data_IF_313746462128
#
_entry.id   IF_313746462128
#
_cell.length_a   1.000
_cell.length_b   1.000
_cell.length_c   1.000
_cell.angle_alpha   90.00
_cell.angle_beta   90.00
_cell.angle_gamma   90.00
#
_symmetry.space_group_name_H-M   'P 1'
#
loop_
_entity.id
_entity.type
_entity.pdbx_description
1 polymer ?
#
# COMPACT_ATOMS: atom_id res chain seq x y z
N UNK A 1 -9.26 18.88 24.35
CA UNK A 1 -9.26 18.37 23.22
C UNK A 1 -8.73 19.09 21.87
N UNK A 2 -7.55 18.87 21.57
CA UNK A 2 -6.98 18.89 20.19
C UNK A 2 -7.02 18.22 19.66
N UNK A 3 -8.02 18.37 18.62
CA UNK A 3 -7.69 17.66 17.48
C UNK A 3 -6.06 17.58 17.02
N UNK A 4 -5.46 16.77 16.18
CA UNK A 4 -4.20 17.45 16.38
C UNK A 4 -4.70 17.23 14.68
N UNK A 5 -5.65 18.29 13.76
CA UNK A 5 -5.31 18.57 12.26
C UNK A 5 -4.19 17.85 11.86
N UNK A 6 -4.27 17.06 10.93
CA UNK A 6 -2.92 16.70 10.51
C UNK A 6 -2.78 18.06 9.51
N UNK A 7 -1.59 18.52 8.83
CA UNK A 7 -1.50 19.77 8.02
C UNK A 7 -2.71 19.25 6.86
N UNK A 8 -2.85 20.64 6.36
CA UNK A 8 -3.41 20.13 4.67
C UNK A 8 -2.96 19.93 3.79
N UNK A 9 -3.02 19.05 2.75
CA UNK A 9 -1.84 18.70 1.70
C UNK A 9 -1.91 19.77 0.48
N UNK A 10 -0.67 19.51 -0.08
CA UNK A 10 -1.04 20.32 -1.96
C UNK A 10 -1.82 19.33 -2.72
N UNK A 11 -2.34 19.88 -3.35
CA UNK A 11 -3.42 18.73 -4.51
C UNK A 11 -2.15 17.49 -4.95
N UNK A 12 -0.76 17.71 -5.38
CA UNK A 12 0.03 17.05 -5.43
C UNK A 12 0.36 15.71 -4.54
N UNK A 13 0.46 15.82 -3.37
CA UNK A 13 0.31 14.75 -2.51
C UNK A 13 -0.46 14.24 -1.91
N UNK A 14 -1.41 14.47 -2.59
CA UNK A 14 -2.87 12.93 -2.63
C UNK A 14 -3.08 12.27 -3.17
N UNK A 15 -2.19 12.02 -4.45
CA UNK A 15 -1.55 10.40 -5.39
C UNK A 15 -0.70 9.82 -4.85
N UNK A 16 -0.50 9.03 -5.05
CA UNK A 16 0.23 8.00 -4.69
C UNK A 16 1.69 8.56 -5.80
N UNK A 17 2.79 8.79 -5.06
CA UNK A 17 3.98 8.85 -5.61
C UNK A 17 4.44 7.82 -5.74
N UNK A 18 5.02 7.02 -6.97
CA UNK A 18 5.66 6.12 -7.57
C UNK A 18 7.11 5.89 -7.06
N UNK A 19 7.55 7.18 -7.09
CA UNK A 19 8.98 7.58 -6.52
C UNK A 19 9.37 7.39 -5.05
N UNK A 20 8.24 7.29 -4.57
CA UNK A 20 8.46 7.64 -2.56
C UNK A 20 8.47 6.68 -2.30
N UNK A 21 9.45 5.90 -0.63
CA UNK A 21 9.07 5.14 0.24
C UNK A 21 7.43 4.59 0.40
N UNK A 22 7.35 3.20 0.03
CA UNK A 22 6.00 2.90 0.36
C UNK A 22 5.09 2.61 -0.14
N UNK A 23 5.26 2.92 -1.69
CA UNK A 23 5.06 2.83 -3.34
C UNK A 23 5.13 1.57 -3.64
N UNK A 24 4.14 0.81 -3.84
CA UNK A 24 3.45 -0.23 -5.28
C UNK A 24 3.17 0.41 -6.47
N UNK A 25 3.70 0.55 -7.44
CA UNK A 25 3.13 0.89 -8.87
C UNK A 25 3.63 -0.02 -10.22
N UNK A 26 3.26 0.02 -11.17
CA UNK A 26 3.74 -0.93 -12.33
C UNK A 26 3.85 -1.76 -11.94
N UNK A 27 4.83 -2.75 -12.41
CA UNK A 27 4.55 -4.12 -12.86
C UNK A 27 5.24 -5.38 -11.28
N UNK A 28 4.87 -5.04 -10.56
CA UNK A 28 5.12 -4.01 -9.23
C UNK A 28 6.28 -3.77 -9.03
N UNK A 29 6.82 -2.60 -9.39
CA UNK A 29 7.77 -2.35 -8.20
C UNK A 29 7.46 -1.67 -7.37
N UNK A 30 7.96 -2.10 -6.40
CA UNK A 30 8.41 -1.33 -4.73
C UNK A 30 9.31 -0.57 -4.01
N UNK A 31 9.03 0.27 -3.02
CA UNK A 31 10.16 0.95 -2.48
C UNK A 31 9.75 0.31 -0.93
N UNK A 32 10.65 0.31 -0.65
CA UNK A 32 10.66 -0.40 0.76
C UNK A 32 10.99 0.76 2.04
N UNK A 33 10.52 0.66 2.95
CA UNK A 33 10.67 2.00 4.20
C UNK A 33 12.20 2.57 3.90
N UNK A 34 12.62 1.22 4.03
CA UNK A 34 14.55 1.92 3.82
C UNK A 34 14.63 2.81 2.51
N UNK A 35 13.75 2.85 1.38
CA UNK A 35 13.95 4.07 0.14
C UNK A 35 14.56 3.01 -0.50
N UNK A 36 14.40 1.43 -0.71
CA UNK A 36 15.18 1.03 -1.87
C UNK A 36 14.02 0.63 -2.60
N UNK A 37 14.48 0.51 -3.48
CA UNK A 37 13.80 -0.45 -5.10
C UNK A 37 13.85 -1.58 -5.04
N UNK A 38 12.74 -2.46 -4.96
CA UNK A 38 12.53 -3.82 -5.60
C UNK A 38 11.57 -4.23 -6.40
N UNK A 39 11.43 -5.64 -6.80
CA UNK A 39 10.41 -5.84 -7.37
C UNK A 39 10.00 -7.61 -7.27
N UNK A 40 8.49 -7.32 -7.09
CA UNK A 40 8.21 -8.56 -6.36
C UNK A 40 6.65 -8.66 -7.44
N UNK A 41 6.67 -9.90 -7.99
CA UNK A 41 6.33 -10.67 -8.98
C UNK A 41 5.02 -11.23 -8.70
N UNK A 42 5.42 -11.68 -7.68
CA UNK A 42 3.82 -12.85 -7.06
C UNK A 42 3.66 -13.84 -8.29
N UNK A 43 1.97 -13.64 -8.56
CA UNK A 43 2.02 -14.43 -9.37
C UNK A 43 0.02 -14.22 -9.64
N UNK A 44 -0.06 -14.14 -10.80
CA UNK A 44 -1.54 -13.91 -11.43
C UNK A 44 -2.32 -14.98 -11.01
N UNK A 45 -3.48 -14.30 -10.29
CA UNK A 45 -4.65 -14.70 -9.26
C UNK A 45 -4.78 -15.64 -7.85
N UNK A 46 -3.61 -14.83 -7.86
CA UNK A 46 -2.90 -14.83 -6.16
C UNK A 46 -3.02 -14.08 -5.27
N UNK A 47 -2.67 -14.09 -4.33
CA UNK A 47 -3.07 -13.07 -2.73
C UNK A 47 -1.74 -13.08 -1.68
N UNK A 48 -1.28 -11.63 -1.79
CA UNK A 48 0.06 -12.01 -0.78
C UNK A 48 -0.01 -10.72 0.30
N UNK A 49 0.06 -11.24 1.20
CA UNK A 49 0.71 -10.24 2.77
C UNK A 49 1.78 -9.29 2.09
N UNK A 50 1.44 -7.85 1.79
CA UNK A 50 2.28 -6.60 1.35
C UNK A 50 2.75 -6.18 2.71
N UNK A 51 1.68 -6.23 4.04
CA UNK A 51 2.09 -5.96 5.16
C UNK A 51 1.44 -6.52 6.23
N UNK A 52 1.68 -7.34 7.74
CA UNK A 52 1.40 -7.95 8.82
C UNK A 52 2.02 -7.43 9.99
N UNK A 53 1.27 -6.93 10.50
CA UNK A 53 1.67 -6.84 12.02
C UNK A 53 0.60 -7.21 13.11
N UNK A 54 1.10 -6.48 14.22
CA UNK A 54 -0.03 -7.37 15.53
C UNK A 54 -1.90 -6.91 15.27
N UNK A 55 -1.62 -5.57 14.61
CA UNK A 55 -2.99 -5.25 14.71
C UNK A 55 -3.49 -4.53 13.09
N UNK A 56 -2.53 -5.42 12.24
CA UNK A 56 -2.50 -4.85 10.75
C UNK A 56 -2.17 -5.32 10.33
N UNK A 57 -3.18 -6.11 9.17
CA UNK A 57 -2.37 -6.70 7.92
C UNK A 57 -3.03 -5.83 6.81
N UNK A 58 -2.14 -6.04 5.52
CA UNK A 58 -2.74 -5.28 3.76
C UNK A 58 -2.01 -6.40 3.50
N UNK A 59 -3.08 -7.14 2.68
CA UNK A 59 -2.84 -7.61 1.02
C UNK A 59 -3.34 -7.85 0.07
N UNK A 60 -2.60 -8.08 -0.98
CA UNK A 60 -2.63 -7.97 -2.03
C UNK A 60 -3.45 -8.93 -3.25
N UNK A 61 -3.96 -8.60 -4.11
CA UNK A 61 -4.57 -9.44 -5.05
C UNK A 61 -3.76 -9.12 -6.03
N UNK A 62 -2.98 -10.01 -7.20
CA UNK A 62 -2.18 -9.99 -7.89
C UNK A 62 -2.96 -10.04 -9.51
N UNK A 63 -3.39 -9.55 -10.17
CA UNK A 63 -3.41 -9.92 -11.40
C UNK A 63 -2.61 -10.50 -12.62
N UNK A 64 -2.95 -10.72 -13.59
CA UNK A 64 -1.47 -10.96 -14.72
C UNK A 64 -1.87 -11.44 -16.00
N UNK A 65 -0.58 -11.42 -16.97
CA UNK A 65 -0.90 -11.26 -18.71
C UNK A 65 0.55 -12.54 -18.61
N UNK A 66 0.55 -13.36 -19.39
CA UNK A 66 1.41 -14.27 -19.93
C UNK A 66 1.61 -14.26 -21.53
N UNK A 67 2.10 -13.54 -22.26
CA UNK A 67 1.85 -14.08 -23.74
C UNK A 67 3.08 -15.18 -24.00
N UNK A 68 2.16 -15.69 -25.12
CA UNK A 68 2.97 -16.71 -25.26
C UNK A 68 4.52 -16.79 -25.62
N UNK A 69 5.16 -17.65 -24.92
CA UNK A 69 6.62 -17.61 -25.18
C UNK A 69 7.72 -17.15 -24.40
N UNK A 70 6.42 -16.28 -23.10
CA UNK A 70 7.02 -16.09 -21.73
C UNK A 70 6.96 -17.13 -20.84
N UNK A 71 7.79 -17.56 -19.72
CA UNK A 71 7.90 -18.63 -18.85
C UNK A 71 7.26 -17.69 -17.80
N UNK A 72 7.01 -16.43 -17.13
CA UNK A 72 6.45 -16.13 -16.08
C UNK A 72 5.63 -15.13 -16.71
N UNK A 73 4.67 -14.87 -15.90
CA UNK A 73 3.56 -14.05 -15.69
C UNK A 73 3.80 -11.98 -15.26
N UNK A 74 3.91 -11.17 -16.58
CA UNK A 74 3.39 -9.61 -16.01
C UNK A 74 2.56 -9.64 -14.95
N UNK A 75 2.58 -9.27 -13.63
CA UNK A 75 1.55 -8.55 -12.88
C UNK A 75 1.28 -7.41 -12.42
N UNK A 76 0.07 -7.09 -11.64
CA UNK A 76 -0.40 -5.98 -11.53
C UNK A 76 -0.94 -6.47 -10.10
N UNK A 77 -1.18 -4.88 -9.15
CA UNK A 77 -1.49 -5.08 -7.86
C UNK A 77 -3.31 -4.92 -8.55
N UNK A 78 -4.60 -5.58 -9.00
CA UNK A 78 -5.31 -5.74 -8.53
C UNK A 78 -6.71 -4.76 -7.18
N UNK A 79 -5.88 -5.59 -6.07
CA UNK A 79 -7.17 -5.32 -5.03
C UNK A 79 -5.96 -5.18 -3.59
N UNK A 80 -6.48 -4.36 -2.65
CA UNK A 80 -6.01 -4.31 -1.21
C UNK A 80 -7.02 -4.92 -0.17
N UNK A 81 -6.79 -5.95 0.54
CA UNK A 81 -7.53 -6.44 1.89
C UNK A 81 -7.24 -5.78 2.85
N UNK A 82 -7.52 -5.19 3.82
CA UNK A 82 -7.01 -4.91 5.04
C UNK A 82 -7.84 -5.28 6.00
N UNK A 83 -7.03 -5.77 6.94
CA UNK A 83 -7.32 -6.47 8.09
C UNK A 83 -6.96 -5.44 9.43
N UNK A 84 -8.04 -4.81 9.91
CA UNK A 84 -7.33 -3.49 11.09
C UNK A 84 -8.79 -3.78 12.05
N UNK A 85 -7.84 -4.22 13.54
CA UNK A 85 -8.87 -4.45 14.36
C UNK A 85 -9.68 -5.70 14.38
N UNK A 86 -10.79 -5.76 14.76
CA UNK A 86 -11.90 -6.97 14.26
C UNK A 86 -12.32 -6.33 13.02
N UNK A 87 -12.00 -5.91 12.18
CA UNK A 87 -13.15 -5.01 10.82
C UNK A 87 -11.89 -5.59 9.83
N UNK A 88 -12.70 -5.64 8.32
CA UNK A 88 -12.40 -5.61 7.24
C UNK A 88 -13.19 -4.93 6.51
N UNK A 89 -11.77 -4.37 5.73
CA UNK A 89 -11.95 -3.20 4.17
C UNK A 89 -11.67 -4.19 2.85
N UNK A 90 -12.07 -4.08 1.83
CA UNK A 90 -11.18 -4.03 0.24
C UNK A 90 -11.24 -2.88 -0.53
N UNK A 91 -10.74 -2.88 -0.98
CA UNK A 91 -10.73 -1.61 -2.31
C UNK A 91 -10.38 -2.32 -3.48
N UNK A 92 -10.66 -2.33 -4.79
CA UNK A 92 -10.36 -3.26 -5.72
C UNK A 92 -10.41 -2.19 -7.15
N UNK A 93 -9.55 -2.67 -8.27
CA UNK A 93 -9.74 -2.29 -9.46
C UNK A 93 -10.69 -2.87 -10.19
N UNK A 94 -11.62 -2.64 -11.30
CA UNK A 94 -13.00 -3.19 -11.60
C UNK A 94 -12.12 -3.55 -13.21
N UNK A 95 -12.16 -4.87 -13.54
CA UNK A 95 -11.99 -5.11 -14.99
C UNK A 95 -12.03 -4.72 -16.09
N UNK A 96 -11.92 -4.12 -16.82
CA UNK A 96 -12.59 -3.58 -18.38
C UNK A 96 -11.58 -3.51 -19.38
N UNK A 97 -12.14 -4.04 -20.81
CA UNK A 97 -11.37 -4.19 -21.52
C UNK A 97 -10.81 -3.16 -22.11
N UNK A 98 -11.41 -1.80 -21.97
CA UNK A 98 -10.99 -0.69 -22.68
C UNK A 98 -10.76 0.68 -21.37
N UNK A 99 -9.98 1.49 -20.89
CA UNK A 99 -9.69 2.44 -20.69
C UNK A 99 -10.32 3.57 -20.48
N UNK A 100 -11.40 4.17 -19.99
CA UNK A 100 -12.26 4.98 -19.68
C UNK A 100 -12.19 6.24 -18.36
N UNK A 101 -11.39 7.18 -18.65
CA UNK A 101 -11.10 7.79 -17.01
C UNK A 101 -12.18 8.26 -16.37
N UNK A 102 -13.52 8.43 -17.37
CA UNK A 102 -14.74 8.76 -17.34
C UNK A 102 -15.73 7.92 -16.15
N UNK A 103 -15.46 6.94 -16.23
CA UNK A 103 -15.43 5.55 -15.73
C UNK A 103 -15.09 5.38 -14.04
N UNK A 104 -15.66 4.98 -12.85
CA UNK A 104 -15.37 4.93 -11.87
C UNK A 104 -15.24 3.30 -11.77
N UNK A 105 -13.49 2.89 -11.33
CA UNK A 105 -12.88 1.75 -11.91
C UNK A 105 -12.88 1.27 -10.20
N UNK A 106 -13.34 2.00 -9.59
CA UNK A 106 -12.75 1.45 -7.88
C UNK A 106 -14.20 1.02 -7.23
N UNK A 107 -14.57 -0.25 -6.44
CA UNK A 107 -15.26 -0.63 -5.67
C UNK A 107 -14.61 -0.90 -4.46
N UNK A 108 -15.35 -0.66 -3.03
CA UNK A 108 -14.89 -1.21 -1.76
C UNK A 108 -16.01 -1.61 -1.25
N UNK A 109 -15.74 -2.65 -0.37
CA UNK A 109 -16.27 -3.17 0.70
C UNK A 109 -16.32 -3.06 2.25
N UNK A 110 -16.67 -3.17 3.36
CA UNK A 110 -16.51 -3.37 4.69
C UNK A 110 -17.06 -3.67 4.75
N UNK A 111 -16.69 -5.20 6.04
CA UNK A 111 -17.23 -6.24 6.76
C UNK A 111 -18.08 -7.15 5.78
N UNK A 112 -17.15 -7.09 4.47
CA UNK A 112 -18.25 -7.97 3.29
C UNK A 112 -19.44 -7.20 2.75
N UNK A 113 -19.78 -6.32 2.75
CA UNK A 113 -20.95 -5.48 2.46
C UNK A 113 -20.37 -4.28 1.75
N UNK A 114 -21.21 -3.95 0.25
CA UNK A 114 -20.20 -2.93 -0.42
C UNK A 114 -20.73 -1.68 0.12
N UNK A 115 -19.73 -1.06 -0.06
CA UNK A 115 -19.43 0.50 0.11
C UNK A 115 -20.00 1.56 -0.59
N UNK A 116 -20.66 2.32 -0.58
CA UNK A 116 -21.08 2.92 -2.12
C UNK A 116 -20.48 4.66 -1.40
N UNK A 117 -19.63 5.46 -2.18
CA UNK A 117 -18.94 6.40 -2.07
C UNK A 117 -19.16 7.38 -3.47
N UNK A 118 -19.80 8.36 -3.12
CA UNK A 118 -19.73 9.34 -3.92
C UNK A 118 -19.15 9.73 -5.20
N UNK A 119 -19.22 10.05 -6.50
CA UNK A 119 -18.26 10.38 -7.38
C UNK A 119 -18.23 11.99 -7.38
N UNK A 120 -17.46 12.13 -6.46
CA UNK A 120 -17.21 13.79 -6.61
C UNK A 120 -15.90 13.93 -5.54
N UNK A 121 -14.94 14.61 -5.90
CA UNK A 121 -13.83 15.56 -4.90
C UNK A 121 -14.19 15.36 -3.99
N UNK A 122 -13.24 15.36 -2.98
CA UNK A 122 -13.50 15.43 -1.31
C UNK A 122 -14.86 14.39 -1.16
N UNK A 123 -15.40 14.01 -1.83
CA UNK A 123 -16.62 13.06 -1.22
C UNK A 123 -15.89 12.10 -0.18
N UNK A 124 -16.49 12.10 0.65
CA UNK A 124 -15.91 10.70 2.34
C UNK A 124 -16.83 9.92 2.38
N UNK A 125 -16.24 8.66 2.99
CA UNK A 125 -16.74 7.89 3.48
C UNK A 125 -16.44 7.01 4.90
N UNK A 126 -17.63 7.07 5.68
CA UNK A 126 -16.55 6.90 7.12
C UNK A 126 -17.46 5.51 7.76
N UNK A 127 -16.62 4.27 8.07
CA UNK A 127 -16.93 3.07 8.99
C UNK A 127 -17.58 4.08 9.95
N UNK A 128 -18.48 3.01 10.18
CA UNK A 128 -19.51 3.18 11.80
C UNK A 128 -18.75 3.94 12.88
N UNK A 129 -17.48 2.69 13.62
CA UNK A 129 -16.46 3.71 14.51
C UNK A 129 -15.56 4.65 14.19
N UNK A 130 -16.10 5.01 12.93
CA UNK A 130 -14.92 5.89 12.32
C UNK A 130 -13.41 5.88 12.48
N UNK A 131 -13.16 4.60 12.52
CA UNK A 131 -11.76 3.96 12.72
C UNK A 131 -11.35 3.83 11.27
N UNK A 132 -11.81 3.92 9.97
CA UNK A 132 -11.54 3.94 8.52
C UNK A 132 -12.23 4.89 7.48
N UNK A 133 -11.38 5.82 7.69
CA UNK A 133 -12.11 6.94 6.32
C UNK A 133 -11.60 6.37 4.93
N UNK A 134 -12.85 6.51 4.04
CA UNK A 134 -12.09 6.80 2.55
C UNK A 134 -12.59 7.88 1.75
N UNK A 135 -11.36 8.68 1.26
CA UNK A 135 -12.06 10.38 0.76
C UNK A 135 -11.50 9.76 -0.67
N UNK A 136 -12.17 10.85 -1.69
CA UNK A 136 -12.23 11.09 -3.00
C UNK A 136 -10.55 12.25 -3.21
N UNK A 137 -9.94 11.86 -4.31
CA UNK A 137 -8.71 12.97 -3.81
C UNK A 137 -9.21 13.22 -5.65
N UNK A 138 -10.18 12.86 -6.81
CA UNK A 138 -10.40 13.44 -7.70
C UNK A 138 -12.37 12.77 -7.77
N UNK A 139 -12.98 13.10 -8.90
CA UNK A 139 -13.91 12.52 -8.80
C UNK A 139 -14.26 10.76 -9.13
N UNK A 140 -13.13 10.68 -9.85
CA UNK A 140 -13.02 8.97 -10.12
C UNK A 140 -11.64 8.44 -10.07
N UNK A 141 -11.60 7.19 -9.70
CA UNK A 141 -10.18 6.48 -9.82
C UNK A 141 -9.18 6.95 -8.48
N UNK A 142 -9.26 7.35 -7.41
CA UNK A 142 -8.32 8.21 -6.94
C UNK A 142 -8.90 8.46 -5.49
N UNK A 143 -8.44 7.30 -4.54
CA UNK A 143 -8.73 7.82 -3.14
C UNK A 143 -7.86 7.67 -2.06
N UNK A 144 -8.30 7.79 -0.70
CA UNK A 144 -6.80 7.97 0.28
C UNK A 144 -7.94 7.49 0.94
N UNK A 145 -7.39 5.90 1.62
CA UNK A 145 -7.78 5.60 2.78
C UNK A 145 -6.89 5.86 4.14
N UNK A 146 -7.91 6.41 5.30
CA UNK A 146 -7.53 6.44 6.50
C UNK A 146 -7.94 5.70 6.97
N UNK A 147 -6.75 4.84 8.26
CA UNK A 147 -6.40 3.87 9.34
C UNK A 147 -6.55 4.63 10.63
N UNK A 148 -7.65 4.80 11.46
CA UNK A 148 -6.80 6.02 12.58
C UNK A 148 -5.99 5.64 13.21
N UNK A 149 -5.15 6.35 13.62
CA UNK A 149 -3.84 6.24 14.13
C UNK A 149 -2.81 5.38 13.51
N UNK A 150 -3.24 4.48 13.00
CA UNK A 150 -2.33 3.48 12.11
C UNK A 150 -1.60 3.58 10.56
N UNK A 151 -2.58 3.98 9.60
CA UNK A 151 -1.90 4.03 8.35
C UNK A 151 -2.75 4.99 7.23
N UNK A 152 -2.04 5.44 6.19
CA UNK A 152 -2.34 6.19 5.26
C UNK A 152 -2.51 5.21 3.85
N UNK A 153 -3.38 5.44 2.70
CA UNK A 153 -3.16 4.44 1.70
C UNK A 153 -3.75 5.49 0.76
N UNK A 154 -2.72 5.78 -0.06
CA UNK A 154 -3.29 6.72 -1.36
C UNK A 154 -3.73 5.57 -2.47
N UNK A 155 -4.22 5.55 -3.20
CA UNK A 155 -4.55 4.92 -4.13
C UNK A 155 -5.32 5.75 -5.46
N UNK A 156 -4.34 5.23 -6.36
CA UNK A 156 -5.14 4.90 -7.99
C UNK A 156 -5.52 4.26 -8.88
N UNK A 157 -6.05 3.83 -9.32
CA UNK A 157 -6.49 3.11 -10.69
C UNK A 157 -5.80 3.37 -11.78
N UNK A 158 -4.86 2.54 -12.74
CA UNK A 158 -4.59 2.91 -13.92
C UNK A 158 -4.21 1.53 -14.90
N UNK A 159 -4.65 1.82 -15.91
CA UNK A 159 -4.53 0.91 -17.32
C UNK A 159 -3.27 0.43 -17.33
N UNK A 160 -3.27 -0.28 -18.24
CA UNK A 160 -1.73 -0.69 -18.57
C UNK A 160 -2.07 -0.11 -20.29
N UNK A 161 -1.00 1.41 -20.49
CA UNK A 161 -1.16 2.30 -21.04
C UNK A 161 -0.45 1.37 -22.60
N UNK A 162 -0.72 1.93 -23.86
CA UNK A 162 -0.24 1.27 -25.27
C UNK A 162 1.14 1.66 -25.23
N UNK A 163 1.68 2.89 -24.35
CA UNK A 163 3.10 3.45 -24.48
C UNK A 163 3.69 1.99 -23.32
N UNK A 164 3.13 1.62 -22.38
CA UNK A 164 3.84 0.91 -21.52
C UNK A 164 3.88 -0.84 -21.88
N UNK A 165 3.10 -1.07 -22.93
CA UNK A 165 2.80 -2.01 -23.46
C UNK A 165 3.46 -2.28 -24.60
N UNK A 166 4.11 -0.86 -25.25
CA UNK A 166 5.52 -1.19 -26.02
C UNK A 166 6.41 -1.04 -25.60
N UNK A 167 6.44 -0.75 -24.20
CA UNK A 167 7.85 -0.03 -23.97
C UNK A 167 8.47 -1.34 -23.50
N UNK A 168 7.77 -2.17 -22.40
CA UNK A 168 7.94 -3.82 -21.32
C UNK A 168 7.15 -4.62 -22.66
N UNK A 169 7.31 -4.69 -23.91
CA UNK A 169 6.57 -5.73 -24.56
C UNK A 169 5.52 -6.76 -23.75
N UNK A 170 4.37 -5.70 -23.18
CA UNK A 170 3.34 -6.68 -22.59
C UNK A 170 2.26 -7.81 -23.74
N UNK A 171 2.59 -6.93 -24.49
CA UNK A 171 1.54 -8.20 -25.42
C UNK A 171 -0.21 -7.62 -24.98
N UNK A 172 -0.15 -7.06 -24.41
CA UNK A 172 -1.88 -6.87 -24.02
C UNK A 172 -2.64 -7.37 -24.67
N UNK A 173 -3.76 -7.99 -24.70
CA UNK A 173 -4.74 -8.64 -25.65
C UNK A 173 -5.73 -7.33 -25.46
N UNK A 174 -6.59 -7.18 -26.57
CA UNK A 174 -7.91 -6.56 -26.98
C UNK A 174 -8.94 -6.37 -25.10
N UNK A 175 -8.98 -7.44 -24.81
CA UNK A 175 -10.20 -7.76 -24.18
C UNK A 175 -9.72 -7.43 -22.38
N UNK A 176 -8.83 -6.85 -22.39
CA UNK A 176 -8.63 -6.66 -21.02
C UNK A 176 -7.39 -5.46 -21.12
N UNK A 177 -7.53 -4.30 -20.97
CA UNK A 177 -6.55 -3.20 -20.12
C UNK A 177 -5.73 -3.62 -18.96
N UNK A 178 -6.00 -4.37 -18.03
CA UNK A 178 -5.19 -4.61 -17.03
C UNK A 178 -5.62 -3.68 -16.03
N UNK A 179 -6.49 -2.88 -16.03
CA UNK A 179 -6.50 -2.16 -14.86
C UNK A 179 -6.31 -2.24 -13.29
N UNK A 180 -5.74 -1.67 -12.42
CA UNK A 180 -4.56 -2.25 -11.42
C UNK A 180 -4.34 -0.87 -10.75
N UNK A 181 -4.12 -1.12 -9.24
CA UNK A 181 -3.49 -0.17 -8.73
C UNK A 181 -2.21 0.42 -8.79
N UNK A 182 -2.05 1.82 -8.55
CA UNK A 182 -1.38 2.32 -7.98
C UNK A 182 -1.34 2.61 -6.59
N UNK A 183 -0.49 2.07 -5.91
CA UNK A 183 -0.71 2.61 -4.03
C UNK A 183 0.98 3.20 -3.63
N UNK A 184 0.42 4.01 -2.56
CA UNK A 184 1.26 4.20 -2.06
C UNK A 184 1.22 4.57 -0.21
N UNK A 185 2.00 3.31 0.81
CA UNK A 185 1.27 3.77 2.19
C UNK A 185 2.56 4.54 3.13
N UNK A 186 1.70 4.98 3.52
CA UNK A 186 2.30 5.84 4.69
C UNK A 186 1.87 5.49 6.04
N UNK A 187 2.38 5.16 6.67
CA UNK A 187 2.13 3.97 8.36
C UNK A 187 2.74 4.97 9.30
N UNK A 188 1.94 4.99 10.22
CA UNK A 188 2.03 5.88 11.61
C UNK A 188 2.62 5.06 12.70
N UNK A 189 2.38 3.80 12.66
CA UNK A 189 2.29 3.00 14.12
C UNK A 189 2.42 1.37 13.44
N UNK A 190 4.28 1.16 13.37
CA UNK A 190 4.21 -0.17 12.81
C UNK A 190 5.10 -0.93 13.63
N UNK A 191 4.78 -1.58 14.61
CA UNK A 191 5.83 -2.58 15.25
C UNK A 191 6.97 -2.89 15.13
N UNK A 192 8.07 -2.99 16.06
CA UNK A 192 9.14 -3.82 15.22
C UNK A 192 9.32 -4.92 14.73
N UNK A 193 8.13 -5.97 14.86
CA UNK A 193 7.56 -6.92 14.79
C UNK A 193 7.39 -7.50 13.45
N UNK A 194 6.95 -5.95 12.72
CA UNK A 194 6.13 -6.03 11.08
C UNK A 194 6.96 -6.74 10.27
N UNK A 195 6.04 -7.45 9.20
CA UNK A 195 6.93 -8.45 8.27
C UNK A 195 5.68 -8.17 7.31
N UNK A 196 5.82 -9.06 6.00
CA UNK A 196 5.33 -9.29 4.49
C UNK A 196 5.92 -8.16 4.16
N UNK A 197 5.81 -8.69 1.90
CA UNK A 197 6.15 -8.06 1.39
C UNK A 197 7.04 -6.50 1.58
N UNK A 198 6.28 -5.94 1.97
CA UNK A 198 6.96 -4.74 1.93
C UNK A 198 6.97 -4.18 3.67
N UNK A 199 6.28 -4.60 4.56
CA UNK A 199 6.26 -4.48 5.76
C UNK A 199 7.72 -4.64 6.29
N UNK A 200 8.30 -5.77 6.23
CA UNK A 200 9.49 -6.18 6.38
C UNK A 200 10.59 -5.01 6.30
N UNK A 201 10.54 -4.11 5.61
CA UNK A 201 11.29 -3.07 4.82
C UNK A 201 11.31 -1.85 5.91
N UNK A 202 10.55 -1.46 7.03
CA UNK A 202 10.38 -0.94 7.75
C UNK A 202 11.19 -1.05 9.20
N UNK A 203 11.46 -2.38 9.49
CA UNK A 203 12.10 -2.71 10.38
C UNK A 203 13.94 -2.33 10.61
N UNK A 204 13.94 -2.02 11.87
CA UNK A 204 15.48 -1.41 11.71
C UNK A 204 16.61 -2.04 11.55
N UNK A 205 16.53 -3.18 11.38
CA UNK A 205 17.35 -4.69 11.37
C UNK A 205 16.88 -5.48 10.30
N UNK A 206 16.11 -4.80 9.35
CA UNK A 206 15.99 -5.60 8.02
C UNK A 206 17.27 -5.30 7.11
N UNK A 207 17.86 -6.31 6.70
CA UNK A 207 19.23 -6.54 5.81
C UNK A 207 18.26 -6.61 4.21
N UNK A 208 17.75 -5.80 3.44
CA UNK A 208 17.53 -5.93 2.14
C UNK A 208 18.66 -6.50 1.64
N UNK A 209 18.19 -7.58 0.61
CA UNK A 209 19.28 -8.81 -0.39
C UNK A 209 18.60 -7.98 -1.38
N UNK A 210 18.45 -7.12 -1.69
CA UNK A 210 18.32 -6.44 -3.41
C UNK A 210 19.18 -5.92 -3.65
N UNK A 211 19.81 -6.81 -4.83
CA UNK A 211 20.69 -6.45 -4.92
C UNK A 211 21.43 -4.36 -5.37
N UNK A 212 22.19 -3.77 -5.00
CA UNK A 212 22.88 -2.81 -5.43
C UNK A 212 23.26 -2.41 -6.85
N UNK A 213 22.58 -1.62 -8.02
CA UNK A 213 22.91 -1.76 -9.35
C UNK A 213 22.57 -2.39 -10.09
N UNK A 214 21.65 -3.24 -9.77
CA UNK A 214 20.79 -3.95 -10.85
C UNK A 214 19.41 -3.77 -11.42
N UNK A 215 19.06 -2.96 -12.34
CA UNK A 215 18.23 -2.81 -12.70
C UNK A 215 16.97 -2.89 -11.81
N UNK A 216 16.12 -3.97 -11.96
CA UNK A 216 15.37 -4.77 -11.42
C UNK A 216 15.71 -6.34 -10.14
N UNK A 217 15.89 -5.26 -9.08
CA UNK A 217 16.50 -6.11 -8.12
C UNK A 217 15.29 -7.13 -7.78
N UNK A 218 14.96 -8.16 -7.77
CA UNK A 218 14.01 -9.37 -8.04
C UNK A 218 14.21 -9.60 -6.38
N UNK A 219 12.98 -9.58 -5.53
CA UNK A 219 13.26 -10.32 -4.26
C UNK A 219 11.88 -11.85 -3.95
N UNK A 220 12.40 -13.03 -3.84
CA UNK A 220 12.10 -13.94 -3.68
C UNK A 220 11.53 -14.13 -2.35
N UNK A 221 10.77 -15.33 -1.95
CA UNK A 221 9.69 -15.63 -0.21
C UNK A 221 8.23 -15.49 -1.05
N UNK A 222 7.83 -15.35 -2.41
CA UNK A 222 6.28 -15.43 -2.12
C UNK A 222 5.66 -16.36 -1.44
N UNK A 223 6.26 -17.75 -1.03
CA UNK A 223 5.71 -18.64 -0.82
C UNK A 223 5.36 -18.39 0.61
N UNK A 224 6.30 -17.26 1.32
CA UNK A 224 6.51 -16.86 2.83
C UNK A 224 5.09 -16.00 3.51
N UNK A 225 4.78 -15.41 2.10
CA UNK A 225 3.48 -14.00 2.09
C UNK A 225 2.24 -14.71 1.89
N UNK A 226 2.49 -15.37 0.74
CA UNK A 226 0.73 -16.36 0.01
C UNK A 226 -0.16 -15.73 1.33
N UNK A 227 -1.19 -15.72 1.08
CA UNK A 227 -2.70 -15.89 1.54
C UNK A 227 -3.71 -16.53 0.55
N UNK A 228 -4.67 -17.38 1.21
CA UNK A 228 -5.73 -17.85 0.76
C UNK A 228 -6.78 -17.33 0.03
N UNK A 229 -6.71 -16.12 0.66
CA UNK A 229 -7.80 -15.22 0.24
C UNK A 229 -7.40 -13.52 0.21
N UNK A 230 -7.89 -12.04 -0.15
CA UNK A 230 -7.53 -10.95 -0.02
C UNK A 230 -8.23 -10.38 1.62
N UNK A 231 -8.95 -11.22 2.17
CA UNK A 231 -9.28 -11.21 3.65
C UNK A 231 -9.17 -12.62 4.45
N UNK A 232 -7.69 -12.91 4.16
CA UNK A 232 -7.34 -14.36 4.96
C UNK A 232 -6.12 -13.45 5.85
N UNK A 233 -6.03 -13.78 6.89
CA UNK A 233 -4.81 -13.24 7.94
C UNK A 233 -4.11 -14.33 8.29
N UNK A 234 -3.78 -15.90 7.41
CA UNK A 234 -3.04 -16.92 7.54
C UNK A 234 -2.09 -16.52 6.51
N UNK A 235 -0.87 -16.61 6.48
CA UNK A 235 0.22 -17.26 6.09
C UNK A 235 1.50 -17.57 6.78
N UNK A 236 2.48 -18.00 6.22
CA UNK A 236 4.04 -18.18 6.92
C UNK A 236 4.55 -17.41 7.82
N UNK A 237 4.72 -16.34 7.31
CA UNK A 237 5.26 -15.16 7.74
C UNK A 237 4.24 -13.93 8.67
N UNK A 238 2.54 -14.43 8.55
CA UNK A 238 1.59 -13.42 8.97
C UNK A 238 1.78 -13.59 10.50
N UNK A 239 2.17 -12.11 11.00
CA UNK A 239 1.45 -11.58 12.69
C UNK A 239 0.61 -11.17 13.34
N UNK A 240 -0.34 -11.19 12.46
CA UNK A 240 -1.71 -10.72 12.53
C UNK A 240 -2.49 -11.75 13.12
N UNK A 241 -3.40 -11.26 14.48
CA UNK A 241 -4.30 -12.05 15.42
C UNK A 241 -5.51 -11.30 15.41
N UNK A 242 -6.44 -11.03 15.04
CA UNK A 242 -8.10 -10.21 15.77
C UNK A 242 -8.22 -10.38 17.20
N UNK A 243 -7.75 -11.15 18.45
CA UNK A 243 -7.63 -11.32 19.28
C UNK A 243 -6.99 -10.46 20.28
N UNK A 244 -5.59 -9.72 19.88
CA UNK A 244 -4.69 -9.43 20.42
C UNK A 244 -5.23 -7.54 20.33
N UNK A 245 -6.34 -7.24 19.52
CA UNK A 245 -6.56 -5.53 19.69
C UNK A 245 -7.56 -4.96 20.74
N UNK A 246 -7.52 -5.83 22.00
CA UNK A 246 -8.01 -5.98 23.03
C UNK A 246 -6.86 -5.23 24.45
N UNK A 247 -6.10 -5.80 24.06
CA UNK A 247 -4.90 -5.18 25.03
C UNK A 247 -3.93 -4.51 24.03
N UNK A 248 -4.43 -3.03 24.40
CA UNK A 248 -3.11 -1.91 24.39
C UNK A 248 -2.08 -2.31 25.33
N UNK A 249 -1.48 -2.56 25.79
CA UNK A 249 -0.60 -2.45 26.58
C UNK A 249 0.25 -1.35 26.56
N UNK A 250 0.03 -0.45 27.65
CA UNK A 250 0.72 0.68 27.11
C UNK A 250 2.39 0.57 27.81
N UNK A 251 2.53 0.12 26.68
CA UNK A 251 4.69 0.33 26.45
C UNK A 251 5.03 1.92 26.74
N UNK A 252 5.47 1.98 27.71
CA UNK A 252 5.41 3.48 28.52
C UNK A 252 6.65 3.91 27.23
N UNK A 253 6.23 5.11 26.98
CA UNK A 253 7.55 5.85 25.80
C UNK A 253 8.31 5.82 26.26
N UNK A 254 9.51 4.91 25.78
CA UNK A 254 11.14 5.24 26.40
C UNK A 254 11.02 6.66 25.74
N UNK A 255 11.69 7.69 26.74
CA UNK A 255 12.00 8.94 26.29
C UNK A 255 13.18 9.05 25.26
N UNK A 256 12.60 8.98 23.96
CA UNK A 256 13.60 9.81 23.41
C UNK A 256 14.05 11.31 23.32
N UNK A 257 15.25 11.53 24.49
CA UNK A 257 15.72 12.31 24.75
C UNK A 257 15.60 13.67 23.97
N UNK A 258 14.78 14.54 24.18
CA UNK A 258 14.66 15.88 23.46
C UNK A 258 15.81 16.17 23.23
N UNK A 259 16.14 16.29 21.62
CA UNK A 259 17.45 16.71 21.49
C UNK A 259 16.55 18.51 21.07
N UNK A 260 17.04 19.28 21.89
CA UNK A 260 17.03 20.49 21.91
C UNK A 260 18.13 20.85 20.92
N UNK A 261 17.73 21.90 19.90
CA UNK A 261 18.16 22.10 18.66
C UNK A 261 17.57 24.02 18.62
N UNK A 262 17.87 24.59 19.66
CA UNK A 262 17.47 25.52 19.55
C UNK A 262 18.46 26.67 19.28
N UNK A 263 20.06 26.55 19.01
CA UNK A 263 21.35 27.43 18.96
C UNK A 263 21.05 27.36 17.20
N UNK A 264 20.69 28.75 17.04
CA UNK A 264 20.69 29.15 15.52
C UNK A 264 22.38 29.78 15.68
N UNK A 265 23.08 29.30 15.27
CA UNK A 265 24.98 29.98 14.67
C UNK A 265 24.31 30.48 13.07
N UNK A 266 25.44 31.98 13.13
CA UNK A 266 25.22 32.23 11.52
C UNK A 266 26.09 31.57 10.80
N UNK A 267 25.62 31.43 9.89
CA UNK A 267 26.47 30.66 8.33
C UNK A 267 26.43 29.33 8.02
N UNK A 268 26.62 27.81 8.95
CA UNK A 268 26.89 27.01 8.86
C UNK A 268 26.44 26.45 9.60
N UNK A 269 25.06 24.90 9.27
CA UNK A 269 24.80 24.04 9.79
C UNK A 269 23.74 24.24 11.03
N UNK A 270 22.94 23.14 11.29
CA UNK A 270 22.59 23.08 12.13
C UNK A 270 23.38 22.06 13.11
N UNK A 271 23.84 21.63 13.79
CA UNK A 271 24.34 20.42 14.94
C UNK A 271 23.71 20.09 16.12
N UNK A 272 23.04 19.22 16.03
CA UNK A 272 22.17 18.54 17.17
C UNK A 272 23.02 17.60 17.81
N UNK A 273 23.05 17.56 18.86
CA UNK A 273 24.17 16.66 19.91
C UNK A 273 22.92 16.29 20.89
N UNK A 274 23.26 14.75 21.33
CA UNK A 274 22.27 13.68 22.12
C UNK A 274 22.88 13.96 23.06
#
# INVERSE_FOLDING_TARGET
MQSSLLPSRSPQDRKPNCNAPGSGCHDPRFIGGDGRVFYFHGKSNEHFSLVSDSDLQINARFIGHRPAGRTRDYTWIQALGVMFNSQTFSLEAIKTPQWNDKVDHLKFTYNGNDVVLHEASLSTWYSPNKDVKVERVADKNSVIVTLEDVAEIMVNVVPVTKEDDAIHNYKVPNDDCFAHLEVQFRFFALSPKVDGVLGRTYRVDFENTAKPGVAMPVVGGEDKYRTTSLLSSSCASCAFSKDTSSEKETTNVTDFGTLDCTKFSYGMGIVCKK
#
